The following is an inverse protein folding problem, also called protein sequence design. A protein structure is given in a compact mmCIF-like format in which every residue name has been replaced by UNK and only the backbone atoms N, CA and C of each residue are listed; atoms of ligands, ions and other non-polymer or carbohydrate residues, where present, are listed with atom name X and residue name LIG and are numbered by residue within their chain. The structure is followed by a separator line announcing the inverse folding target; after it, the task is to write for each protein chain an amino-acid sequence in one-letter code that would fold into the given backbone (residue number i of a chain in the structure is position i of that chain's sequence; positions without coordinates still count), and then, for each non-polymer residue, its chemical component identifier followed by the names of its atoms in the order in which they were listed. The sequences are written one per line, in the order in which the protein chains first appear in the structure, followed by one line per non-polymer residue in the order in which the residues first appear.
data_IF_967690046150
#
_entry.id   IF_967690046150
#
_cell.length_a   1.000
_cell.length_b   1.000
_cell.length_c   1.000
_cell.angle_alpha   90.00
_cell.angle_beta   90.00
_cell.angle_gamma   90.00
#
_symmetry.space_group_name_H-M   'P 1'
#
loop_
_entity.id
_entity.type
_entity.pdbx_description
1 polymer ?
#
# COMPACT_ATOMS: atom_id res chain seq x y z
N UNK A 1 -0.97 1.71 -41.66
CA UNK A 1 -1.37 2.83 -41.36
C UNK A 1 -2.69 3.54 -41.17
N UNK A 2 -3.34 3.63 -40.03
CA UNK A 2 -4.38 4.63 -39.87
C UNK A 2 -4.30 4.00 -38.28
N UNK A 3 -4.24 5.40 -37.79
CA UNK A 3 -4.03 5.18 -36.19
C UNK A 3 -5.99 5.81 -35.99
N UNK A 4 -5.61 4.47 -34.47
CA UNK A 4 -7.28 4.81 -34.07
C UNK A 4 -6.93 5.51 -32.51
N UNK A 5 -7.54 6.84 -32.74
CA UNK A 5 -7.73 7.59 -31.70
C UNK A 5 -8.75 7.24 -31.24
N UNK A 6 -9.29 6.94 -29.92
CA UNK A 6 -10.32 6.51 -29.30
C UNK A 6 -10.63 7.68 -28.61
N UNK A 7 -11.68 8.40 -29.05
CA UNK A 7 -11.58 9.85 -28.14
C UNK A 7 -13.04 9.43 -27.02
N UNK A 8 -12.49 10.20 -26.01
CA UNK A 8 -12.83 9.56 -24.47
C UNK A 8 -14.33 10.15 -24.27
N UNK A 9 -15.04 9.15 -24.86
CA UNK A 9 -16.69 9.61 -25.06
C UNK A 9 -17.06 9.78 -23.40
N UNK A 10 -17.17 11.36 -22.84
CA UNK A 10 -17.88 11.31 -21.66
C UNK A 10 -19.09 10.98 -21.41
N UNK A 11 -19.31 9.96 -21.05
CA UNK A 11 -21.01 8.89 -21.56
C UNK A 11 -21.59 10.17 -20.14
N UNK A 12 -21.86 11.30 -20.07
CA UNK A 12 -22.91 11.60 -19.68
C UNK A 12 -24.20 11.26 -19.68
N UNK A 13 -24.89 10.63 -18.38
CA UNK A 13 -26.12 9.93 -18.73
C UNK A 13 -27.14 10.62 -18.55
N UNK A 14 -27.42 11.38 -20.10
CA UNK A 14 -28.54 12.05 -20.31
C UNK A 14 -30.05 11.06 -20.05
N UNK A 15 -30.40 10.59 -19.07
CA UNK A 15 -31.73 10.04 -18.56
C UNK A 15 -32.88 10.62 -18.99
N UNK A 16 -33.02 10.65 -20.92
CA UNK A 16 -34.02 10.73 -21.61
C UNK A 16 -35.40 9.93 -21.42
N UNK A 17 -35.84 10.40 -20.49
CA UNK A 17 -37.61 9.63 -19.62
C UNK A 17 -39.06 10.69 -20.75
N UNK A 18 -38.97 10.55 -21.76
CA UNK A 18 -40.42 10.29 -22.33
C UNK A 18 -41.61 9.53 -20.82
N UNK A 19 -42.28 10.12 -20.68
CA UNK A 19 -43.60 10.07 -19.37
C UNK A 19 -43.91 9.35 -18.50
N UNK A 20 -44.11 10.68 -17.72
CA UNK A 20 -44.60 9.94 -16.31
C UNK A 20 -44.15 10.16 -15.23
N UNK A 21 -44.36 11.03 -14.30
CA UNK A 21 -44.03 11.59 -12.97
C UNK A 21 -42.79 11.41 -12.49
N UNK A 22 -41.77 12.86 -12.77
CA UNK A 22 -40.52 12.39 -11.97
C UNK A 22 -40.41 13.08 -10.29
N UNK A 23 -39.94 11.82 -9.91
CA UNK A 23 -39.06 12.09 -8.52
C UNK A 23 -37.88 11.90 -9.11
N UNK A 24 -37.07 13.36 -9.17
CA UNK A 24 -35.45 13.24 -8.63
C UNK A 24 -34.60 12.37 -8.01
N UNK A 25 -33.65 11.60 -8.13
CA UNK A 25 -32.97 10.49 -7.43
C UNK A 25 -32.38 11.71 -6.04
N UNK A 26 -32.52 11.61 -5.38
CA UNK A 26 -32.03 12.06 -4.09
C UNK A 26 -30.89 12.43 -4.27
N UNK A 27 -30.02 12.94 -3.60
CA UNK A 27 -28.25 13.38 -3.24
C UNK A 27 -27.35 11.91 -2.46
N UNK A 28 -28.40 11.11 -1.95
CA UNK A 28 -27.53 10.08 -1.65
C UNK A 28 -27.63 8.75 -2.20
N UNK A 29 -28.61 8.78 -3.16
CA UNK A 29 -28.32 7.80 -4.42
C UNK A 29 -27.25 7.98 -5.53
N UNK A 30 -27.48 9.40 -5.40
CA UNK A 30 -26.42 9.71 -6.99
C UNK A 30 -25.04 9.69 -6.25
N UNK A 31 -24.48 9.61 -4.69
CA UNK A 31 -23.41 9.65 -4.23
C UNK A 31 -23.12 8.33 -3.77
N UNK A 32 -24.07 6.91 -3.87
CA UNK A 32 -24.25 5.55 -3.83
C UNK A 32 -23.71 4.82 -5.04
N UNK A 33 -24.19 5.46 -6.40
CA UNK A 33 -24.06 5.58 -7.52
C UNK A 33 -22.92 5.14 -8.04
N UNK A 34 -21.96 6.79 -7.70
CA UNK A 34 -21.01 6.91 -8.07
C UNK A 34 -19.69 6.59 -7.19
N UNK A 35 -20.15 6.03 -5.95
CA UNK A 35 -19.28 5.09 -5.22
C UNK A 35 -19.09 3.91 -5.74
N UNK A 36 -20.64 3.55 -6.42
CA UNK A 36 -20.55 1.87 -6.81
C UNK A 36 -19.55 1.67 -8.23
N UNK A 37 -19.64 2.82 -8.85
CA UNK A 37 -18.73 3.27 -10.36
C UNK A 37 -17.36 2.98 -10.19
N UNK A 38 -17.39 4.23 -9.03
CA UNK A 38 -15.54 4.23 -8.92
C UNK A 38 -14.71 2.73 -8.31
N UNK A 39 -15.78 1.97 -7.87
CA UNK A 39 -15.52 0.35 -6.89
C UNK A 39 -15.38 -0.37 -8.32
N UNK A 40 -16.21 -0.49 -9.11
CA UNK A 40 -16.46 -1.37 -10.12
C UNK A 40 -15.54 -0.96 -11.45
N UNK A 41 -15.24 0.30 -11.57
CA UNK A 41 -13.99 0.82 -12.48
C UNK A 41 -12.26 0.40 -11.90
N UNK A 42 -12.69 0.07 -10.50
CA UNK A 42 -11.57 -0.04 -9.94
C UNK A 42 -10.76 -1.69 -10.02
N UNK A 43 -12.21 -2.53 -9.57
CA UNK A 43 -12.09 -3.71 -9.67
C UNK A 43 -11.57 -4.55 -11.06
N UNK A 44 -12.20 -3.08 -12.37
CA UNK A 44 -11.70 -3.90 -13.49
C UNK A 44 -10.17 -3.83 -14.10
N UNK A 45 -9.62 -2.65 -13.38
CA UNK A 45 -8.20 -1.82 -13.76
C UNK A 45 -7.14 -2.46 -12.08
N UNK A 46 -7.68 -3.71 -11.71
CA UNK A 46 -7.07 -4.36 -10.84
C UNK A 46 -5.52 -4.93 -12.09
N UNK A 47 -4.52 -4.97 -12.02
CA UNK A 47 -3.62 -5.28 -13.02
C UNK A 47 -2.81 -6.36 -12.58
N UNK A 48 -2.20 -6.50 -10.94
CA UNK A 48 -1.72 -7.45 -10.25
C UNK A 48 -2.33 -8.34 -9.37
N UNK A 49 -1.93 -9.23 -8.95
CA UNK A 49 -2.48 -10.04 -7.73
C UNK A 49 -1.37 -10.18 -6.72
N UNK A 50 -1.48 -9.98 -5.89
CA UNK A 50 -0.69 -10.58 -4.80
C UNK A 50 -0.29 -11.41 -3.83
N UNK A 51 1.30 -12.07 -3.42
CA UNK A 51 1.00 -12.98 -2.68
C UNK A 51 2.50 -13.19 -1.98
N UNK A 52 2.32 -13.30 -0.72
CA UNK A 52 3.81 -13.81 0.11
C UNK A 52 4.52 -14.63 -0.52
N UNK A 53 5.87 -14.67 -1.11
CA UNK A 53 6.76 -15.64 -1.81
C UNK A 53 7.98 -15.81 -1.06
N UNK A 54 8.98 -16.69 -1.69
CA UNK A 54 10.38 -16.83 -0.93
C UNK A 54 11.06 -15.60 -0.30
N UNK A 55 11.50 -14.94 0.60
CA UNK A 55 12.38 -14.35 0.94
C UNK A 55 13.75 -13.62 -0.19
N UNK A 56 14.19 -15.17 -0.71
CA UNK A 56 15.45 -15.21 -1.67
C UNK A 56 15.29 -13.99 -3.13
N UNK A 57 15.01 -13.25 -2.84
CA UNK A 57 15.23 -12.16 -3.93
C UNK A 57 16.67 -11.74 -4.27
N UNK A 58 16.47 -11.42 -5.58
CA UNK A 58 18.13 -11.34 -6.11
C UNK A 58 18.08 -9.81 -5.66
N UNK A 59 19.42 -9.77 -5.50
CA UNK A 59 19.84 -8.03 -5.00
C UNK A 59 19.60 -6.98 -5.34
N UNK A 60 19.56 -7.35 -7.04
CA UNK A 60 18.81 -6.04 -7.75
C UNK A 60 17.39 -6.07 -7.58
N UNK A 61 16.82 -6.46 -7.06
CA UNK A 61 15.14 -6.98 -7.26
C UNK A 61 14.79 -6.24 -5.41
N UNK A 62 15.88 -5.63 -4.74
CA UNK A 62 16.20 -4.87 -3.50
C UNK A 62 15.96 -3.17 -3.41
N UNK A 63 16.21 -2.79 -4.75
CA UNK A 63 16.16 -1.24 -4.56
C UNK A 63 15.14 -0.19 -4.28
N UNK A 64 15.21 0.74 -3.62
CA UNK A 64 14.02 1.22 -2.82
C UNK A 64 13.27 1.97 -4.44
N UNK A 65 12.02 1.63 -4.52
CA UNK A 65 11.30 1.91 -5.40
C UNK A 65 9.97 2.76 -4.77
N UNK A 66 9.99 2.79 -3.84
CA UNK A 66 8.48 3.74 -3.32
C UNK A 66 8.73 4.20 -1.57
N UNK A 67 9.11 5.34 -1.18
CA UNK A 67 9.21 5.56 0.51
C UNK A 67 7.85 5.77 0.39
N UNK A 68 7.00 4.93 1.61
CA UNK A 68 5.84 5.59 2.11
C UNK A 68 5.71 6.34 3.88
N UNK A 69 4.75 6.94 3.65
CA UNK A 69 4.45 8.03 4.82
C UNK A 69 5.61 9.16 4.99
N UNK A 70 7.03 9.18 3.82
CA UNK A 70 8.07 10.32 4.60
C UNK A 70 7.07 11.56 5.06
N UNK A 71 5.69 12.01 4.48
CA UNK A 71 5.81 13.19 4.84
C UNK A 71 4.62 13.28 5.99
N UNK A 72 4.20 12.13 6.69
CA UNK A 72 3.81 11.57 7.73
C UNK A 72 3.65 11.54 9.29
N UNK A 73 3.40 12.11 10.18
CA UNK A 73 3.60 11.38 11.72
C UNK A 73 3.65 9.65 11.34
N UNK A 74 4.75 9.86 12.27
CA UNK A 74 5.24 7.72 12.25
C UNK A 74 4.41 6.81 12.76
N UNK A 75 3.27 7.70 13.31
CA UNK A 75 2.06 6.22 13.47
C UNK A 75 1.56 5.77 12.35
N UNK A 76 1.70 6.81 11.05
CA UNK A 76 1.70 5.54 9.78
C UNK A 76 2.13 4.43 9.68
N UNK A 77 3.55 5.15 9.97
CA UNK A 77 4.67 3.51 10.09
C UNK A 77 3.92 2.79 10.53
N UNK A 78 3.63 2.75 11.55
CA UNK A 78 2.87 1.45 12.31
C UNK A 78 1.06 1.13 11.53
N UNK A 79 0.67 1.95 11.03
CA UNK A 79 -0.75 1.82 10.63
C UNK A 79 -0.49 0.86 9.26
N UNK A 80 1.03 0.81 8.73
CA UNK A 80 1.57 -0.01 7.16
C UNK A 80 1.78 -0.97 7.45
N UNK A 81 2.35 -1.02 8.51
CA UNK A 81 2.86 -2.34 8.95
C UNK A 81 1.40 -3.51 9.35
N UNK A 82 0.65 -2.85 10.15
CA UNK A 82 -0.69 -3.93 10.60
C UNK A 82 -1.37 -3.91 9.56
N UNK A 83 -1.20 -3.21 8.15
CA UNK A 83 -2.23 -3.34 7.12
C UNK A 83 -0.92 -4.53 6.67
N UNK A 84 -0.16 -4.47 6.17
CA UNK A 84 0.82 -5.58 5.56
C UNK A 84 0.81 -6.68 6.39
N UNK A 85 0.80 -6.70 7.73
CA UNK A 85 0.54 -7.93 8.08
C UNK A 85 -1.43 -8.66 8.22
N UNK A 86 -2.31 -8.18 8.26
CA UNK A 86 -3.55 -8.12 7.48
C UNK A 86 -3.44 -8.84 6.26
N UNK A 87 -2.52 -8.73 5.38
CA UNK A 87 -2.64 -8.77 4.01
C UNK A 87 -1.54 -10.13 3.59
N UNK A 88 -0.54 -9.86 4.75
CA UNK A 88 0.58 -11.59 4.09
C UNK A 88 1.07 -12.10 4.87
N UNK A 89 0.09 -11.72 6.15
CA UNK A 89 0.46 -12.26 7.25
C UNK A 89 1.93 -11.66 8.34
N UNK A 90 2.58 -12.96 8.67
CA UNK A 90 3.73 -12.77 9.75
C UNK A 90 5.19 -12.10 8.69
N UNK A 91 5.83 -11.38 8.80
CA UNK A 91 7.29 -11.40 8.19
C UNK A 91 7.84 -12.24 7.71
N UNK A 92 9.32 -12.02 6.67
CA UNK A 92 10.14 -13.43 6.68
C UNK A 92 11.04 -13.17 7.88
N UNK A 93 11.18 -11.51 8.27
CA UNK A 93 11.92 -11.42 9.72
C UNK A 93 11.35 -10.11 10.34
N UNK A 94 11.59 -10.13 11.44
CA UNK A 94 11.56 -8.80 12.26
C UNK A 94 13.18 -8.78 13.21
N UNK A 95 13.64 -7.65 13.59
CA UNK A 95 14.89 -7.43 14.07
C UNK A 95 14.60 -6.24 15.01
N UNK A 96 15.40 -6.11 16.02
CA UNK A 96 15.41 -4.97 17.05
C UNK A 96 16.21 -3.81 16.72
N UNK A 97 17.33 -3.65 15.47
CA UNK A 97 17.45 -2.52 14.74
C UNK A 97 16.37 -2.08 14.11
N UNK A 98 16.03 -0.88 14.59
CA UNK A 98 15.10 0.15 13.98
C UNK A 98 15.20 0.64 12.01
N UNK A 99 16.77 0.40 11.93
CA UNK A 99 17.05 0.85 10.57
C UNK A 99 17.06 -0.62 9.90
N UNK A 100 16.76 -1.42 10.20
CA UNK A 100 16.28 -3.15 9.49
C UNK A 100 15.02 -3.80 10.27
N UNK A 101 14.20 -2.92 10.67
CA UNK A 101 13.40 -3.69 11.76
C UNK A 101 12.03 -4.63 11.50
N UNK A 102 11.72 -4.94 9.72
CA UNK A 102 11.28 -5.98 9.48
C UNK A 102 11.25 -5.89 7.82
N UNK A 103 11.21 -6.95 7.09
CA UNK A 103 10.79 -7.58 5.78
C UNK A 103 9.84 -8.75 5.52
N UNK A 104 9.27 -8.50 4.50
CA UNK A 104 8.32 -9.17 3.15
C UNK A 104 8.74 -9.29 2.02
N UNK A 105 8.75 -10.74 1.61
CA UNK A 105 8.65 -10.53 0.02
C UNK A 105 7.59 -11.30 -0.82
N UNK A 106 6.72 -10.39 -1.18
CA UNK A 106 5.78 -10.34 -2.54
C UNK A 106 6.26 -10.32 -3.76
N UNK A 107 5.66 -11.91 -4.53
CA UNK A 107 5.13 -11.69 -5.80
C UNK A 107 3.89 -11.05 -6.33
N UNK A 108 4.34 -10.20 -7.25
CA UNK A 108 2.86 -9.61 -8.30
C UNK A 108 2.81 -10.05 -9.39
N UNK A 109 1.60 -10.87 -9.93
CA UNK A 109 1.24 -11.46 -10.75
C UNK A 109 0.50 -11.03 -11.69
N UNK A 110 0.47 -10.63 -13.34
CA UNK A 110 -0.23 -10.46 -13.87
C UNK A 110 -1.34 -11.00 -14.59
N UNK A 111 -1.98 -10.34 -14.84
CA UNK A 111 -3.07 -11.05 -15.96
C UNK A 111 -2.47 -12.32 -17.04
N UNK A 112 -1.50 -12.06 -17.58
CA UNK A 112 -0.86 -13.13 -18.52
C UNK A 112 0.35 -13.92 -17.30
N UNK A 113 0.00 -14.32 -16.39
CA UNK A 113 0.91 -15.02 -15.27
C UNK A 113 2.47 -15.13 -15.20
N UNK A 114 2.80 -13.16 -15.53
CA UNK A 114 4.20 -12.57 -15.26
C UNK A 114 4.32 -12.59 -14.09
N UNK A 115 5.32 -13.05 -13.56
CA UNK A 115 5.20 -12.05 -12.15
C UNK A 115 6.71 -11.32 -11.98
N UNK A 116 6.40 -10.20 -11.20
CA UNK A 116 7.65 -9.28 -10.57
C UNK A 116 7.60 -9.96 -9.56
N UNK A 117 9.01 -9.73 -8.18
CA UNK A 117 9.09 -9.61 -7.32
C UNK A 117 9.42 -8.66 -6.33
N UNK A 118 9.05 -8.01 -5.50
CA UNK A 118 9.43 -6.76 -4.89
C UNK A 118 9.36 -6.93 -3.13
N UNK A 119 9.98 -6.12 -2.58
CA UNK A 119 10.19 -6.30 -1.05
C UNK A 119 9.62 -5.49 -0.10
N UNK A 120 8.87 -5.50 0.68
CA UNK A 120 8.02 -5.05 1.51
C UNK A 120 9.11 -4.57 2.98
N UNK A 121 9.62 -3.29 2.87
CA UNK A 121 10.24 -3.45 4.14
C UNK A 121 10.44 -1.99 5.18
N UNK A 122 11.04 -2.21 6.09
CA UNK A 122 11.37 -1.29 6.94
C UNK A 122 13.05 -0.70 7.03
N UNK A 123 13.45 0.41 6.67
CA UNK A 123 14.71 0.93 6.77
C UNK A 123 14.74 1.97 7.43
N UNK A 124 15.98 2.40 7.11
CA UNK A 124 16.32 4.25 7.85
C UNK A 124 14.91 5.01 7.50
N UNK A 125 14.85 5.47 6.28
CA UNK A 125 14.00 6.11 6.17
C UNK A 125 12.33 6.05 6.37
N UNK A 126 12.07 4.63 7.30
CA UNK A 126 10.52 4.56 7.48
C UNK A 126 10.35 2.79 6.32
N UNK A 127 9.07 2.87 6.35
CA UNK A 127 8.49 1.82 5.51
C UNK A 127 8.66 2.02 3.90
N UNK A 128 9.41 1.06 3.14
CA UNK A 128 8.97 0.98 1.77
C UNK A 128 8.69 0.03 1.18
N UNK A 129 8.66 0.02 -0.15
CA UNK A 129 8.50 -1.13 -1.27
C UNK A 129 10.14 -0.83 -2.32
N UNK A 130 10.92 -2.14 -2.18
CA UNK A 130 11.50 -2.25 -2.76
C UNK A 130 11.10 -3.02 -4.17
N UNK A 131 11.98 -3.06 -5.20
CA UNK A 131 12.20 -4.09 -6.47
C UNK A 131 13.50 -3.78 -7.67
N UNK A 132 13.33 -4.35 -8.67
CA UNK A 132 14.05 -4.12 -9.78
C UNK A 132 13.60 -2.15 -10.09
N UNK A 133 14.55 -1.60 -9.82
CA UNK A 133 14.10 0.16 -10.42
C UNK A 133 14.36 0.28 -11.79
N UNK A 134 15.25 -0.54 -12.54
CA UNK A 134 15.34 -0.30 -14.02
C UNK A 134 13.74 -0.55 -14.39
N UNK A 135 12.79 -1.62 -14.22
CA UNK A 135 12.23 -2.63 -14.66
C UNK A 135 10.74 -1.35 -14.09
N UNK A 136 9.88 -1.01 -15.40
CA UNK A 136 8.85 -0.25 -15.33
C UNK A 136 7.41 -0.99 -14.97
N UNK A 137 7.67 -2.57 -15.16
CA UNK A 137 6.84 -2.99 -14.83
C UNK A 137 6.74 -3.44 -12.89
N UNK A 138 8.35 -3.61 -12.63
CA UNK A 138 8.43 -3.05 -10.74
C UNK A 138 7.72 -2.06 -10.43
N UNK A 139 8.41 -1.04 -11.00
CA UNK A 139 7.54 0.50 -10.37
C UNK A 139 6.00 -0.14 -10.44
N UNK A 140 5.39 -0.50 -11.23
CA UNK A 140 3.95 -0.16 -11.61
C UNK A 140 3.15 -1.24 -10.42
N UNK A 141 3.56 -2.46 -10.06
CA UNK A 141 3.44 -3.35 -9.58
C UNK A 141 3.46 -2.94 -7.70
N UNK A 142 4.68 -1.93 -7.66
CA UNK A 142 4.80 -1.48 -6.59
C UNK A 142 4.31 -0.26 -6.27
N UNK A 143 3.55 0.47 -6.90
CA UNK A 143 2.50 1.32 -6.85
C UNK A 143 0.93 0.92 -6.57
N UNK A 144 0.49 -0.10 -7.37
CA UNK A 144 -0.63 -0.91 -6.99
C UNK A 144 -0.85 -1.57 -5.65
N UNK A 145 0.64 -2.35 -5.40
CA UNK A 145 1.19 -2.74 -4.30
C UNK A 145 0.85 -2.20 -2.76
N UNK A 146 1.13 -0.80 -2.84
CA UNK A 146 0.96 0.30 -2.31
C UNK A 146 -0.86 0.62 -1.83
N UNK A 147 -1.45 0.74 -3.06
CA UNK A 147 -2.46 1.22 -2.70
C UNK A 147 -3.22 -0.63 -1.93
N UNK A 148 -3.40 -1.67 -2.31
CA UNK A 148 -3.80 -3.11 -2.13
C UNK A 148 -3.41 -2.95 -0.43
N UNK A 149 -1.86 -2.50 0.04
CA UNK A 149 -1.74 -2.77 1.38
C UNK A 149 -2.35 -1.41 2.27
N UNK A 150 -2.52 -0.23 1.35
CA UNK A 150 -3.22 0.82 2.17
C UNK A 150 -4.73 0.76 2.52
N UNK A 151 -5.23 -0.40 1.48
CA UNK A 151 -6.86 -0.09 1.69
C UNK A 151 -7.14 -1.40 2.94
N UNK A 152 -6.32 -1.89 3.84
CA UNK A 152 -6.46 -2.76 4.17
C UNK A 152 -7.02 -2.18 5.73
N UNK A 153 -7.50 -2.94 6.45
CA UNK A 153 -7.69 -2.78 7.74
C UNK A 153 -6.77 -3.56 8.73
N UNK A 154 -5.60 -2.69 9.55
CA UNK A 154 -4.67 -2.85 10.00
C UNK A 154 -4.85 -4.18 11.37
N UNK A 155 -4.12 -5.64 11.13
CA UNK A 155 -3.94 -6.20 12.20
C UNK A 155 -3.15 -5.63 13.65
N UNK A 156 -3.58 -5.79 14.36
CA UNK A 156 -2.81 -5.46 15.69
C UNK A 156 -1.40 -5.79 16.06
N UNK A 157 -0.89 -5.01 16.50
CA UNK A 157 0.87 -5.92 16.95
C UNK A 157 1.95 -4.81 17.53
N UNK A 158 2.23 -5.64 18.30
CA UNK A 158 3.33 -4.59 19.20
C UNK A 158 4.97 -4.90 18.46
N UNK A 159 6.04 -3.64 18.08
CA UNK A 159 7.35 -4.44 18.07
C UNK A 159 7.83 -2.92 18.85
N UNK A 160 9.04 -3.63 19.31
CA UNK A 160 10.03 -2.95 19.91
C UNK A 160 11.15 -2.54 19.22
N UNK A 161 11.92 -1.19 19.12
CA UNK A 161 12.98 -1.52 18.22
C UNK A 161 14.20 -0.41 19.19
N UNK A 162 15.34 -0.24 18.50
CA UNK A 162 16.67 0.75 19.03
C UNK A 162 17.11 1.30 17.49
N UNK A 163 17.20 2.85 17.47
CA UNK A 163 18.27 3.56 16.71
C UNK A 163 19.50 3.52 17.42
N UNK A 164 20.41 2.40 17.27
CA UNK A 164 21.68 2.38 17.90
C UNK A 164 22.28 3.45 17.41
N UNK A 165 22.28 4.48 16.62
CA UNK A 165 23.12 5.42 16.90
C UNK A 165 23.16 6.25 18.33
N UNK A 166 21.81 6.45 18.39
CA UNK A 166 21.20 7.07 19.07
C UNK A 166 20.99 6.72 21.08
N UNK A 167 20.91 5.42 20.62
CA UNK A 167 20.41 4.62 21.54
C UNK A 167 18.51 4.74 22.37
N UNK A 168 18.15 5.17 21.16
CA UNK A 168 16.50 5.97 21.07
C UNK A 168 15.71 4.46 21.03
N UNK A 169 14.83 3.97 21.98
CA UNK A 169 13.91 2.94 22.38
C UNK A 169 13.09 3.72 21.22
N UNK A 170 12.26 2.73 20.31
CA UNK A 170 11.08 2.90 19.46
C UNK A 170 10.23 1.84 20.25
N UNK A 171 8.83 2.22 20.38
CA UNK A 171 7.66 0.91 20.68
C UNK A 171 6.42 1.62 19.78
N UNK A 172 6.55 0.59 18.55
CA UNK A 172 5.20 0.70 17.65
C UNK A 172 4.26 -0.17 17.50
N UNK A 173 3.01 0.30 17.32
CA UNK A 173 2.15 -0.95 17.13
C UNK A 173 0.71 -0.49 16.28
N UNK A 174 -0.07 -1.46 16.47
CA UNK A 174 -1.52 -0.98 16.53
C UNK A 174 -2.27 -1.93 17.30
N UNK A 175 -3.08 -0.96 18.19
CA UNK A 175 -4.13 -1.53 19.45
C UNK A 175 -5.03 -1.06 19.22
N UNK A 176 -6.17 -1.75 18.93
CA UNK A 176 -7.45 -2.21 18.61
C UNK A 176 -7.93 -1.02 17.43
N UNK A 177 -7.36 -1.30 16.42
CA UNK A 177 -7.20 -0.50 14.76
C UNK A 177 -6.67 0.66 15.20
N UNK A 178 -5.86 1.14 16.27
CA UNK A 178 -5.59 2.64 16.22
C UNK A 178 -3.62 2.67 16.62
N UNK A 179 -3.30 3.25 15.57
CA UNK A 179 -1.88 3.04 15.53
C UNK A 179 -1.33 4.04 16.53
N UNK A 180 0.08 4.13 17.34
CA UNK A 180 0.75 4.24 17.82
C UNK A 180 2.23 4.56 17.60
N UNK A 181 3.02 5.06 18.09
CA UNK A 181 4.55 5.44 17.73
C UNK A 181 5.43 6.04 19.00
N UNK A 182 5.81 5.32 19.58
CA UNK A 182 6.53 6.16 21.09
C UNK A 182 8.24 5.86 20.77
N UNK A 183 8.69 7.08 21.01
CA UNK A 183 10.15 7.54 21.16
C UNK A 183 10.34 7.38 22.85
N UNK A 184 11.48 6.64 23.11
CA UNK A 184 12.28 6.83 24.12
C UNK A 184 13.13 7.29 24.21
N UNK A 185 13.84 8.67 24.38
CA UNK A 185 15.21 9.47 24.23
C UNK A 185 16.43 9.20 25.10
N UNK A 186 16.79 8.98 24.82
CA UNK A 186 18.30 8.84 25.88
C UNK A 186 18.32 10.55 26.74
N UNK A 187 18.48 10.93 27.68
CA UNK A 187 18.43 12.08 28.44
C UNK A 187 19.52 12.62 28.29
N UNK A 188 20.78 12.28 28.05
CA UNK A 188 22.05 12.85 27.68
C UNK A 188 22.01 13.66 26.19
N UNK A 189 20.51 13.04 25.65
CA UNK A 189 20.18 13.98 24.18
C UNK A 189 19.29 14.77 23.71
N UNK A 190 18.39 14.99 25.12
CA UNK A 190 17.35 15.80 25.37
C UNK A 190 17.72 17.46 25.42
#
# INVERSE_FOLDING_TARGET
MKKVTYSLALLLAAVMITGCSGKTPSETQISASQSKISQINREDNIMYSFKACSPDLPASHRGKIRNLYEDKPSEYHSLFIGQVLSRFGEPDYITEDNENLFSKAVSAEDKNGNSVYLEIYYGPSGPAIGGDVGSDESRKAADELAEFIMSAEPKDFEYKSVYEDFGVTVTMGVGNGKPYYQSDIPADLV
#
